data_IF_526640984889
#
_entry.id   IF_526640984889
#
_cell.length_a   1.000
_cell.length_b   1.000
_cell.length_c   1.000
_cell.angle_alpha   90.00
_cell.angle_beta   90.00
_cell.angle_gamma   90.00
#
_symmetry.space_group_name_H-M   'P 1'
#
loop_
_entity.id
_entity.type
_entity.pdbx_description
1 polymer ?
#
# COMPACT_ATOMS: atom_id res chain seq x y z
N UNK A 1 -50.55 -22.53 -65.24
CA UNK A 1 -49.05 -22.48 -64.93
C UNK A 1 -48.91 -21.39 -64.22
N UNK A 2 -50.26 -20.86 -63.24
CA UNK A 2 -50.18 -19.38 -62.16
C UNK A 2 -48.91 -19.21 -60.94
N UNK A 3 -49.18 -20.68 -60.19
CA UNK A 3 -49.04 -20.88 -58.72
C UNK A 3 -47.00 -21.28 -58.82
N UNK A 4 -46.11 -21.30 -59.75
CA UNK A 4 -44.44 -21.26 -59.74
C UNK A 4 -44.19 -20.05 -59.16
N UNK A 5 -44.83 -18.53 -60.23
CA UNK A 5 -44.29 -17.86 -60.14
C UNK A 5 -44.46 -16.86 -58.55
N UNK A 6 -45.01 -17.02 -58.23
CA UNK A 6 -44.82 -16.23 -56.48
C UNK A 6 -43.72 -17.61 -55.32
N UNK A 7 -43.67 -18.73 -55.54
CA UNK A 7 -42.93 -19.49 -54.58
C UNK A 7 -41.39 -18.93 -55.05
N UNK A 8 -40.98 -18.90 -56.19
CA UNK A 8 -39.96 -18.44 -56.40
C UNK A 8 -39.35 -17.39 -55.64
N UNK A 9 -40.62 -16.05 -55.66
CA UNK A 9 -40.25 -15.12 -54.98
C UNK A 9 -40.19 -15.11 -53.44
N UNK A 10 -41.20 -15.63 -53.20
CA UNK A 10 -41.07 -15.79 -51.70
C UNK A 10 -39.89 -16.87 -51.09
N UNK A 11 -38.88 -17.66 -51.70
CA UNK A 11 -38.15 -18.56 -51.73
C UNK A 11 -36.93 -17.64 -51.99
N UNK A 12 -36.54 -16.72 -52.57
CA UNK A 12 -35.72 -15.64 -52.61
C UNK A 12 -35.96 -14.71 -51.90
N UNK A 13 -36.97 -14.65 -51.06
CA UNK A 13 -37.02 -13.33 -50.07
C UNK A 13 -36.83 -13.79 -48.89
N UNK A 14 -36.96 -15.16 -48.69
CA UNK A 14 -36.77 -15.62 -47.25
C UNK A 14 -35.45 -16.35 -47.64
N UNK A 15 -34.86 -16.44 -48.75
CA UNK A 15 -33.18 -17.02 -48.41
C UNK A 15 -32.38 -15.64 -48.57
N UNK A 16 -33.11 -14.46 -49.06
CA UNK A 16 -32.34 -13.34 -49.01
C UNK A 16 -32.11 -12.45 -47.48
N UNK A 17 -32.99 -12.58 -46.45
CA UNK A 17 -33.63 -12.44 -45.58
C UNK A 17 -32.69 -13.22 -44.58
N UNK A 18 -32.77 -14.03 -44.56
CA UNK A 18 -31.94 -15.32 -43.57
C UNK A 18 -30.54 -14.63 -44.17
N UNK A 19 -29.95 -14.71 -45.18
CA UNK A 19 -28.68 -13.84 -45.84
C UNK A 19 -27.92 -12.89 -44.85
N UNK A 20 -29.17 -11.69 -44.92
CA UNK A 20 -29.32 -10.66 -44.12
C UNK A 20 -28.76 -10.54 -42.64
N UNK A 21 -29.87 -11.54 -42.22
CA UNK A 21 -29.67 -11.77 -40.59
C UNK A 21 -28.22 -12.79 -40.68
N UNK A 22 -28.09 -13.44 -40.89
CA UNK A 22 -26.36 -14.04 -40.75
C UNK A 22 -25.36 -13.11 -41.03
N UNK A 23 -25.35 -12.33 -42.21
CA UNK A 23 -24.45 -11.05 -42.14
C UNK A 23 -24.29 -10.31 -41.34
N UNK A 24 -25.81 -9.58 -40.49
CA UNK A 24 -25.72 -8.75 -39.71
C UNK A 24 -25.12 -9.27 -38.34
N UNK A 25 -25.39 -11.03 -38.08
CA UNK A 25 -24.79 -11.25 -36.94
C UNK A 25 -23.06 -11.75 -37.06
N UNK A 26 -22.77 -11.88 -38.48
CA UNK A 26 -21.56 -11.84 -38.47
C UNK A 26 -20.55 -10.44 -38.14
N UNK A 27 -20.70 -9.65 -38.67
CA UNK A 27 -20.41 -8.03 -38.74
C UNK A 27 -20.63 -7.54 -37.10
N UNK A 28 -21.39 -8.17 -36.38
CA UNK A 28 -21.38 -8.26 -35.12
C UNK A 28 -20.24 -8.39 -34.30
N UNK A 29 -20.12 -9.94 -34.48
CA UNK A 29 -19.08 -10.72 -34.09
C UNK A 29 -17.88 -9.98 -34.16
N UNK A 30 -17.59 -9.40 -35.85
CA UNK A 30 -16.12 -8.93 -35.89
C UNK A 30 -16.37 -7.69 -35.20
N UNK A 31 -17.19 -7.07 -34.84
CA UNK A 31 -17.09 -5.69 -34.39
C UNK A 31 -16.95 -6.11 -32.88
N UNK A 32 -17.05 -6.71 -32.25
CA UNK A 32 -17.01 -7.80 -30.69
C UNK A 32 -15.36 -7.89 -30.63
N UNK A 33 -15.06 -8.81 -31.18
CA UNK A 33 -13.60 -9.44 -31.35
C UNK A 33 -12.88 -8.56 -31.44
N UNK A 34 -12.84 -7.10 -32.75
CA UNK A 34 -12.14 -5.77 -32.64
C UNK A 34 -12.07 -5.52 -31.60
N UNK A 35 -12.71 -5.32 -31.36
CA UNK A 35 -13.01 -4.28 -30.03
C UNK A 35 -12.58 -5.21 -28.64
N UNK A 36 -12.43 -5.79 -28.42
CA UNK A 36 -11.94 -6.73 -27.34
C UNK A 36 -10.37 -7.10 -28.05
N UNK A 37 -10.42 -7.42 -28.48
CA UNK A 37 -8.36 -7.60 -29.21
C UNK A 37 -7.52 -5.99 -29.28
N UNK A 38 -8.51 -5.08 -29.13
CA UNK A 38 -7.91 -3.79 -29.45
C UNK A 38 -7.49 -3.14 -27.72
N UNK A 39 -8.67 -3.18 -27.15
CA UNK A 39 -8.73 -3.33 -25.45
C UNK A 39 -7.78 -4.36 -25.11
N UNK A 40 -7.71 -5.38 -25.06
CA UNK A 40 -6.80 -6.50 -25.13
C UNK A 40 -5.54 -5.76 -25.15
N UNK A 41 -5.03 -5.48 -26.16
CA UNK A 41 -3.87 -5.02 -26.91
C UNK A 41 -3.33 -3.68 -26.13
N UNK A 42 -4.45 -3.03 -26.69
CA UNK A 42 -4.05 -1.55 -25.79
C UNK A 42 -3.98 -1.61 -23.96
N UNK A 43 -4.47 -2.31 -23.52
CA UNK A 43 -4.71 -2.62 -22.13
C UNK A 43 -3.02 -3.34 -21.66
N UNK A 44 -2.19 -4.36 -22.74
CA UNK A 44 -1.39 -4.90 -22.41
C UNK A 44 -0.12 -3.88 -22.68
N UNK A 45 0.03 -3.05 -23.87
CA UNK A 45 0.53 -1.95 -23.30
C UNK A 45 0.43 -0.73 -22.34
N UNK A 46 -0.69 -0.53 -21.91
CA UNK A 46 -0.48 0.27 -20.74
C UNK A 46 0.13 -0.44 -19.33
N UNK A 47 -0.33 -1.90 -19.42
CA UNK A 47 0.39 -2.75 -18.20
C UNK A 47 2.21 -2.35 -18.15
N UNK A 48 2.59 -3.15 -19.86
CA UNK A 48 4.32 -2.89 -19.91
C UNK A 48 4.49 -1.35 -19.40
N UNK A 49 4.01 0.08 -20.02
CA UNK A 49 4.24 1.16 -19.45
C UNK A 49 4.13 1.24 -17.64
N UNK A 50 3.02 1.09 -17.20
CA UNK A 50 2.99 1.02 -15.59
C UNK A 50 4.42 -0.06 -15.05
N UNK A 51 4.92 -1.26 -15.38
CA UNK A 51 6.02 -1.54 -15.09
C UNK A 51 7.44 -0.97 -15.03
N UNK A 52 6.97 -0.35 -16.57
CA UNK A 52 8.30 0.30 -16.79
C UNK A 52 8.67 1.36 -15.78
N UNK A 53 7.51 2.10 -15.42
CA UNK A 53 7.20 3.20 -14.83
C UNK A 53 7.45 2.88 -13.22
N UNK A 54 7.41 1.38 -13.08
CA UNK A 54 7.76 1.25 -11.14
C UNK A 54 9.25 0.96 -11.44
N UNK A 55 9.80 0.34 -12.46
CA UNK A 55 11.35 0.38 -12.58
C UNK A 55 11.73 1.24 -12.58
N UNK A 56 11.49 2.42 -13.58
CA UNK A 56 12.05 3.77 -13.67
C UNK A 56 11.77 4.48 -12.59
N UNK A 57 10.94 4.80 -11.70
CA UNK A 57 10.61 5.28 -10.88
C UNK A 57 11.45 4.68 -9.35
N UNK A 58 11.84 3.40 -9.51
CA UNK A 58 12.70 3.20 -8.68
C UNK A 58 14.17 3.11 -8.74
N UNK A 59 14.54 3.61 -9.90
CA UNK A 59 16.07 4.25 -10.52
C UNK A 59 16.34 5.63 -10.17
N UNK A 60 15.15 6.33 -10.51
CA UNK A 60 15.32 7.72 -10.35
C UNK A 60 15.12 7.92 -8.85
N UNK A 61 14.09 7.18 -8.18
CA UNK A 61 14.32 7.23 -6.67
C UNK A 61 15.94 6.67 -6.02
N UNK A 62 16.50 6.26 -6.54
CA UNK A 62 17.87 5.73 -6.29
C UNK A 62 18.67 6.76 -5.94
N UNK A 63 18.79 7.17 -7.19
CA UNK A 63 19.38 8.55 -7.95
C UNK A 63 19.55 9.82 -6.91
N UNK A 64 17.92 10.20 -6.85
CA UNK A 64 17.19 10.97 -5.86
C UNK A 64 17.79 10.69 -4.17
N UNK A 65 17.88 9.68 -4.10
CA UNK A 65 18.28 9.38 -2.57
C UNK A 65 19.88 9.71 -2.65
N UNK A 66 20.35 8.96 -3.68
CA UNK A 66 22.30 9.19 -3.66
C UNK A 66 22.54 10.63 -3.73
N UNK A 67 21.70 11.60 -3.56
CA UNK A 67 22.25 13.25 -3.41
C UNK A 67 21.98 13.50 -2.27
N UNK A 68 20.90 13.05 -1.62
CA UNK A 68 20.61 13.08 -0.63
C UNK A 68 20.84 12.21 0.72
N UNK A 69 21.95 12.21 1.54
CA UNK A 69 22.14 11.05 2.53
C UNK A 69 21.75 11.25 4.26
N UNK A 70 21.37 12.38 3.93
CA UNK A 70 21.29 12.56 5.52
C UNK A 70 19.92 12.40 6.34
N UNK A 71 19.13 12.40 5.30
CA UNK A 71 17.41 12.26 5.97
C UNK A 71 16.64 12.33 5.00
N UNK A 72 15.23 11.87 4.67
CA UNK A 72 14.49 12.02 3.59
C UNK A 72 12.96 12.96 4.13
N UNK A 73 12.51 13.54 3.13
CA UNK A 73 11.43 14.31 3.58
C UNK A 73 10.37 14.50 2.56
N UNK A 74 8.82 15.19 2.75
CA UNK A 74 8.03 15.71 1.90
C UNK A 74 8.46 16.52 0.88
N UNK A 75 9.43 17.52 1.35
CA UNK A 75 9.97 18.61 0.31
C UNK A 75 10.59 17.89 -0.50
N UNK A 76 11.34 16.96 -0.74
CA UNK A 76 11.93 16.16 -1.52
C UNK A 76 11.27 15.97 -2.85
N UNK A 77 12.53 16.02 -4.35
CA UNK A 77 11.83 15.77 -5.22
C UNK A 77 11.60 14.87 -5.78
N UNK A 78 11.69 13.90 -4.93
CA UNK A 78 10.93 12.45 -5.19
C UNK A 78 9.21 12.08 -4.91
N UNK A 79 8.92 12.95 -3.78
CA UNK A 79 7.78 13.16 -2.99
C UNK A 79 6.83 14.12 -3.86
N UNK A 80 7.39 14.54 -5.09
CA UNK A 80 6.27 15.31 -6.38
C UNK A 80 6.32 13.67 -6.92
N UNK A 81 5.20 13.95 -7.71
CA UNK A 81 4.68 13.07 -9.27
C UNK A 81 5.19 13.70 -9.80
N UNK A 82 5.83 12.23 -10.92
CA UNK A 82 6.80 12.37 -11.96
C UNK A 82 5.24 12.21 -13.66
N UNK A 83 5.47 13.05 -14.38
CA UNK A 83 5.00 12.61 -15.29
C UNK A 83 5.48 12.04 -16.84
N UNK A 84 4.90 11.12 -17.84
CA UNK A 84 5.69 11.41 -18.75
C UNK A 84 4.92 11.19 -20.36
N UNK A 85 4.89 11.74 -20.87
CA UNK A 85 4.00 11.38 -22.50
C UNK A 85 5.14 10.84 -23.13
N UNK A 86 4.77 9.78 -24.10
CA UNK A 86 5.35 8.84 -25.20
C UNK A 86 4.99 8.85 -26.16
N UNK A 87 5.48 8.21 -27.08
CA UNK A 87 4.29 7.95 -28.27
C UNK A 87 3.39 7.11 -28.17
N UNK A 88 3.69 5.88 -27.46
CA UNK A 88 2.48 4.98 -27.10
C UNK A 88 1.24 5.56 -26.04
N UNK A 89 1.79 6.26 -25.38
CA UNK A 89 1.08 6.50 -24.23
C UNK A 89 1.30 7.50 -23.03
N UNK A 90 1.00 7.12 -21.91
CA UNK A 90 1.90 8.48 -20.26
C UNK A 90 1.88 7.16 -19.53
N UNK A 91 2.59 7.61 -18.65
CA UNK A 91 3.03 7.23 -16.92
C UNK A 91 3.04 8.30 -16.84
N UNK A 92 2.28 8.08 -15.30
CA UNK A 92 2.30 8.79 -13.92
C UNK A 92 3.13 8.09 -13.06
N UNK A 93 4.04 8.26 -12.11
CA UNK A 93 5.01 7.56 -10.85
C UNK A 93 4.45 8.80 -9.69
N UNK A 94 4.01 8.12 -8.78
CA UNK A 94 4.02 8.67 -7.72
C UNK A 94 4.67 8.02 -6.37
N UNK A 95 5.52 8.29 -5.43
CA UNK A 95 5.78 7.98 -4.65
C UNK A 95 5.85 8.55 -2.90
N UNK A 96 5.47 7.44 -2.23
CA UNK A 96 5.40 7.77 -1.01
C UNK A 96 6.51 7.23 -0.22
N UNK A 97 6.70 7.76 1.48
CA UNK A 97 7.24 6.51 2.29
C UNK A 97 6.46 6.32 3.26
N UNK A 98 7.16 4.50 2.78
CA UNK A 98 6.30 3.93 4.27
C UNK A 98 7.06 4.40 5.42
N UNK A 99 8.13 4.06 5.85
CA UNK A 99 8.73 4.98 7.02
C UNK A 99 8.30 5.55 7.67
N UNK A 100 7.92 6.63 7.46
CA UNK A 100 6.74 7.39 7.80
C UNK A 100 5.49 6.57 8.72
N UNK A 101 5.50 5.85 8.76
CA UNK A 101 4.24 5.06 9.13
C UNK A 101 4.93 3.84 10.18
N UNK A 102 3.78 3.31 11.53
CA UNK A 102 4.23 2.79 12.01
C UNK A 102 4.06 1.38 11.82
N UNK A 103 5.03 0.38 11.88
CA UNK A 103 4.97 -1.22 11.19
C UNK A 103 4.07 -2.21 12.21
N UNK A 104 3.05 -2.27 11.90
CA UNK A 104 2.63 -3.47 12.91
C UNK A 104 3.27 -4.85 12.94
N UNK A 105 4.19 -5.31 12.09
CA UNK A 105 5.12 -6.78 12.74
C UNK A 105 6.23 -6.47 13.43
N UNK A 106 6.40 -4.97 14.30
CA UNK A 106 7.12 -4.63 14.92
C UNK A 106 6.53 -4.34 16.45
N UNK A 107 5.20 -5.04 16.58
CA UNK A 107 4.46 -6.04 17.91
C UNK A 107 5.07 -6.74 18.96
N UNK A 108 5.70 -7.86 17.33
CA UNK A 108 6.33 -8.61 18.35
C UNK A 108 7.89 -8.68 18.11
N UNK A 109 9.26 -8.72 18.73
CA UNK A 109 10.43 -8.83 18.94
C UNK A 109 11.09 -9.83 17.99
N UNK A 110 12.23 -10.27 18.07
CA UNK A 110 12.97 -11.25 17.81
C UNK A 110 13.48 -12.67 18.48
N UNK A 111 12.70 -12.58 19.64
CA UNK A 111 12.61 -13.72 20.99
C UNK A 111 11.31 -13.90 20.87
N UNK A 112 10.14 -13.35 20.01
CA UNK A 112 8.23 -13.67 19.74
C UNK A 112 7.93 -12.87 21.18
N UNK A 113 8.94 -12.12 22.20
CA UNK A 113 8.41 -11.00 22.88
C UNK A 113 7.42 -10.02 22.18
N UNK A 114 5.78 -9.35 23.45
CA UNK A 114 5.27 -8.49 22.74
C UNK A 114 6.59 -6.88 22.78
N UNK A 115 6.46 -6.03 21.45
CA UNK A 115 7.50 -4.93 22.45
C UNK A 115 6.36 -3.77 22.39
N UNK A 116 6.73 -3.38 23.74
CA UNK A 116 5.76 -2.15 24.82
C UNK A 116 5.83 -0.84 24.26
N UNK A 117 7.24 -0.68 23.28
CA UNK A 117 6.92 0.78 22.59
C UNK A 117 6.06 0.37 21.61
N UNK A 118 5.95 -0.26 20.63
CA UNK A 118 5.26 -0.65 19.67
C UNK A 118 3.67 -0.70 19.83
N UNK A 119 3.57 -1.73 20.73
CA UNK A 119 1.88 -1.34 21.65
C UNK A 119 1.38 -0.08 22.38
N UNK A 120 2.52 0.44 23.08
CA UNK A 120 2.11 2.07 23.46
C UNK A 120 1.89 3.13 22.15
N UNK A 121 2.74 2.93 21.26
CA UNK A 121 2.68 3.80 20.29
C UNK A 121 1.02 3.51 19.37
N UNK A 122 0.63 2.35 19.18
CA UNK A 122 -0.65 1.47 18.49
C UNK A 122 -1.92 2.00 19.43
N UNK A 123 -1.61 2.05 21.03
CA UNK A 123 -2.42 2.33 21.71
C UNK A 123 -2.65 4.10 22.07
N UNK A 124 -1.93 4.72 21.87
CA UNK A 124 -1.86 6.12 21.19
C UNK A 124 -2.78 6.32 20.36
N UNK A 125 -2.41 5.45 18.92
CA UNK A 125 -2.72 6.17 17.57
C UNK A 125 -4.23 5.46 18.04
N UNK A 126 -4.45 4.17 18.56
CA UNK A 126 -5.47 3.85 18.56
C UNK A 126 -6.89 4.64 19.31
N UNK A 127 -6.59 5.52 20.24
CA UNK A 127 -7.31 6.45 20.91
C UNK A 127 -7.59 7.43 20.27
N UNK A 128 -6.49 8.20 19.33
CA UNK A 128 -6.78 9.00 18.50
C UNK A 128 -7.88 8.36 17.26
N UNK A 129 -8.05 7.41 16.65
CA UNK A 129 -8.97 7.16 15.95
C UNK A 129 -10.08 6.07 16.06
N UNK A 130 -10.25 6.25 17.61
CA UNK A 130 -11.17 5.46 18.48
C UNK A 130 -11.68 4.14 18.09
N UNK A 131 -10.14 3.42 17.93
CA UNK A 131 -10.19 1.80 18.25
C UNK A 131 -9.68 1.61 19.71
N UNK A 132 -10.72 0.15 19.88
CA UNK A 132 -10.85 -0.22 20.92
C UNK A 132 -9.34 -0.75 21.67
N UNK A 133 -8.97 -0.47 22.88
CA UNK A 133 -7.56 -0.98 23.62
C UNK A 133 -6.94 -2.73 23.17
N UNK A 134 -8.28 -3.18 23.32
CA UNK A 134 -8.61 -4.70 23.32
C UNK A 134 -8.00 -5.08 22.30
N UNK A 135 -7.82 -4.85 20.94
CA UNK A 135 -7.33 -5.46 20.08
C UNK A 135 -6.26 -5.92 19.79
N UNK A 136 -5.12 -5.09 20.20
CA UNK A 136 -3.95 -4.96 20.41
C UNK A 136 -3.22 -6.47 20.67
N UNK A 137 -3.73 -6.81 21.57
CA UNK A 137 -3.27 -7.83 22.50
C UNK A 137 -3.39 -9.01 20.94
N UNK A 138 -4.78 -9.01 20.82
CA UNK A 138 -5.18 -10.32 19.67
C UNK A 138 -4.29 -10.32 18.74
N UNK A 139 -3.84 -8.64 17.97
CA UNK A 139 -2.64 -8.53 16.95
C UNK A 139 -1.34 -8.64 17.29
N UNK A 140 -0.92 -8.91 18.53
CA UNK A 140 0.33 -9.51 19.05
C UNK A 140 0.10 -10.77 19.13
N UNK A 141 -0.46 -11.71 19.53
CA UNK A 141 -1.13 -13.17 19.07
C UNK A 141 -1.34 -13.32 18.02
N UNK A 142 -1.38 -12.67 16.98
CA UNK A 142 -1.48 -13.12 15.48
C UNK A 142 -0.01 -13.47 14.87
N UNK A 143 0.96 -12.53 15.37
CA UNK A 143 2.05 -12.07 14.97
C UNK A 143 3.36 -12.86 15.58
N UNK A 144 2.82 -13.58 16.96
CA UNK A 144 3.83 -14.43 17.34
C UNK A 144 3.91 -15.86 16.56
N UNK A 145 4.97 -16.20 17.65
CA UNK A 145 5.11 -17.54 16.76
C UNK A 145 4.82 -18.85 17.40
N UNK A 146 4.34 -18.73 18.70
CA UNK A 146 3.85 -19.40 20.07
C UNK A 146 2.22 -19.88 19.84
N UNK A 147 1.48 -20.33 20.62
CA UNK A 147 -0.03 -20.50 20.97
C UNK A 147 -0.87 -19.86 22.11
N UNK A 148 0.31 -19.37 22.80
CA UNK A 148 -0.19 -18.93 24.33
C UNK A 148 -1.24 -17.55 24.22
N UNK A 149 -1.63 -17.94 24.60
CA UNK A 149 -2.88 -16.41 24.61
C UNK A 149 -2.69 -15.24 25.26
N UNK A 150 -2.40 -14.07 25.13
CA UNK A 150 -2.13 -12.66 25.88
C UNK A 150 -3.49 -12.56 26.57
N UNK A 151 -3.26 -12.07 27.44
CA UNK A 151 -4.57 -11.28 28.30
C UNK A 151 -5.58 -10.52 27.47
N UNK A 152 -6.73 -11.54 27.20
CA UNK A 152 -7.68 -10.47 26.37
C UNK A 152 -7.47 -10.67 24.24
N UNK A 153 -6.10 -11.46 24.23
CA UNK A 153 -5.90 -12.63 22.65
C UNK A 153 -6.69 -13.23 22.62
N UNK A 154 -5.86 -13.33 21.28
CA UNK A 154 -6.78 -14.83 20.84
C UNK A 154 -6.02 -15.73 19.67
N UNK A 155 -5.81 -16.49 20.22
CA UNK A 155 -4.77 -17.94 19.32
C UNK A 155 -5.56 -18.88 18.28
N UNK A 156 -4.94 -19.90 18.33
CA UNK A 156 -5.76 -21.21 17.04
C UNK A 156 -7.11 -21.77 17.89
N UNK A 157 -6.86 -21.48 19.06
CA UNK A 157 -8.22 -22.26 19.75
C UNK A 157 -9.41 -21.43 19.55
N UNK A 158 -9.07 -19.92 19.39
CA UNK A 158 -10.36 -18.99 19.27
C UNK A 158 -10.96 -19.19 17.89
N UNK A 159 -9.65 -19.07 17.21
CA UNK A 159 -9.91 -18.98 15.41
C UNK A 159 -10.93 -20.28 14.79
N UNK A 160 -10.07 -21.67 14.91
CA UNK A 160 -10.72 -22.65 15.12
C UNK A 160 -12.25 -22.81 15.29
N UNK A 161 -12.43 -21.99 16.40
CA UNK A 161 -13.94 -22.28 16.85
C UNK A 161 -15.02 -21.59 16.23
N UNK A 162 -14.38 -20.52 14.88
CA UNK A 162 -15.53 -19.55 14.30
C UNK A 162 -16.12 -20.81 13.38
N UNK A 163 -17.10 -19.58 12.60
CA UNK A 163 -17.62 -20.42 11.43
C UNK A 163 -17.02 -19.76 10.08
N UNK A 164 -16.78 -19.76 9.06
CA UNK A 164 -15.72 -21.46 9.12
C UNK A 164 -14.26 -21.11 9.84
N UNK A 165 -13.80 -22.04 10.04
CA UNK A 165 -12.93 -22.26 11.27
C UNK A 165 -11.64 -21.88 10.33
N UNK A 166 -10.68 -21.20 10.76
CA UNK A 166 -9.12 -20.98 10.68
C UNK A 166 -8.25 -20.99 11.66
N UNK A 167 -6.83 -20.58 11.15
CA UNK A 167 -6.13 -20.70 11.87
C UNK A 167 -5.59 -19.34 11.97
N UNK A 168 -4.70 -19.27 13.36
CA UNK A 168 -3.84 -17.69 13.86
C UNK A 168 -2.78 -17.93 12.64
N UNK A 169 -2.18 -16.78 11.97
CA UNK A 169 -0.96 -16.79 11.31
C UNK A 169 0.43 -17.30 11.68
N UNK A 170 0.36 -16.90 12.86
CA UNK A 170 1.53 -17.01 13.76
C UNK A 170 2.87 -16.60 12.96
N UNK A 171 3.09 -15.66 12.50
CA UNK A 171 3.80 -14.90 11.87
C UNK A 171 3.80 -13.39 11.40
N UNK A 172 4.34 -12.53 10.71
CA UNK A 172 4.21 -11.63 10.11
C UNK A 172 3.20 -10.92 9.12
N UNK A 173 2.09 -9.99 9.36
CA UNK A 173 1.48 -9.92 8.32
C UNK A 173 1.90 -9.65 7.33
N UNK A 174 1.04 -9.89 5.47
CA UNK A 174 1.89 -9.51 4.51
C UNK A 174 1.10 -8.22 3.75
N UNK A 175 0.25 -7.74 4.41
CA UNK A 175 -0.96 -6.89 3.83
C UNK A 175 -1.79 -6.31 5.08
N UNK A 176 -1.86 -4.96 5.44
CA UNK A 176 -2.79 -4.08 6.55
C UNK A 176 -4.04 -4.92 6.43
N UNK A 177 -4.54 -5.26 5.19
CA UNK A 177 -6.03 -5.92 5.03
C UNK A 177 -5.85 -7.29 6.16
N UNK A 178 -5.06 -7.59 6.10
CA UNK A 178 -4.75 -9.48 6.96
C UNK A 178 -5.63 -8.94 8.49
N UNK A 179 -5.62 -7.15 9.10
CA UNK A 179 -5.90 -6.93 10.21
C UNK A 179 -7.57 -7.59 10.46
N UNK A 180 -8.21 -7.72 9.24
CA UNK A 180 -9.54 -8.18 8.98
C UNK A 180 -10.13 -9.67 9.54
N UNK A 181 -8.98 -10.67 9.67
CA UNK A 181 -9.06 -11.85 10.24
C UNK A 181 -8.65 -11.82 11.49
N UNK A 182 -8.14 -10.59 12.31
CA UNK A 182 -7.57 -10.36 13.51
C UNK A 182 -8.98 -10.44 14.18
N UNK A 183 -9.25 -11.21 15.49
CA UNK A 183 -10.18 -10.83 16.71
C UNK A 183 -10.43 -9.18 16.76
N UNK A 184 -11.44 -8.78 16.69
CA UNK A 184 -12.22 -7.64 17.53
C UNK A 184 -11.62 -6.36 16.31
N UNK A 185 -11.18 -6.20 15.28
CA UNK A 185 -11.04 -5.71 14.07
C UNK A 185 -12.27 -5.75 12.85
N UNK A 186 -12.48 -4.33 12.93
CA UNK A 186 -13.67 -4.18 11.43
C UNK A 186 -12.89 -3.36 10.42
N UNK A 187 -13.97 -3.58 9.85
CA UNK A 187 -13.35 -3.03 7.92
C UNK A 187 -13.46 -1.84 8.22
N UNK A 188 -13.99 -1.00 9.05
CA UNK A 188 -13.90 0.53 9.35
C UNK A 188 -12.80 0.68 9.90
N UNK A 189 -12.43 0.50 10.56
CA UNK A 189 -11.03 0.01 12.11
C UNK A 189 -9.89 0.14 10.91
N UNK A 190 -10.11 -1.12 10.33
CA UNK A 190 -9.02 -1.05 9.39
C UNK A 190 -8.97 0.00 8.14
N UNK A 191 -9.88 0.26 7.54
CA UNK A 191 -9.77 1.29 6.56
C UNK A 191 -9.08 3.11 7.64
N UNK A 192 -9.01 3.28 8.30
CA UNK A 192 -9.01 4.29 9.61
C UNK A 192 -7.54 4.03 9.82
N UNK A 193 -6.96 2.48 10.05
CA UNK A 193 -5.45 2.72 10.41
C UNK A 193 -4.54 2.97 9.03
N UNK A 194 -5.23 2.31 7.83
CA UNK A 194 -4.47 2.30 6.38
C UNK A 194 -3.34 3.43 5.90
N UNK A 195 -4.06 4.66 6.41
CA UNK A 195 -2.61 6.08 6.29
C UNK A 195 -1.23 5.83 6.88
N UNK A 196 -1.85 5.62 8.49
CA UNK A 196 -0.92 5.20 9.54
C UNK A 196 0.13 3.96 10.17
N UNK A 197 0.04 3.16 9.81
CA UNK A 197 0.67 2.46 9.36
C UNK A 197 1.26 0.89 7.80
N UNK A 198 1.65 0.64 8.39
CA UNK A 198 2.64 -0.25 7.25
C UNK A 198 2.98 -1.82 7.95
N UNK A 199 3.41 -2.64 7.04
CA UNK A 199 3.87 -4.22 7.24
C UNK A 199 5.33 -4.44 7.13
N UNK A 200 5.21 -3.15 6.17
CA UNK A 200 7.01 -3.45 5.92
C UNK A 200 7.82 -3.37 5.95
N UNK A 201 8.91 -3.89 6.33
CA UNK A 201 10.29 -4.30 7.35
C UNK A 201 11.14 -3.13 7.08
N UNK A 202 11.63 -2.40 7.99
CA UNK A 202 13.00 -1.21 8.14
C UNK A 202 14.54 -1.85 7.71
N UNK A 203 14.23 -3.23 8.05
CA UNK A 203 15.73 -4.08 7.64
C UNK A 203 14.96 -5.54 7.18
N UNK A 204 15.84 -6.19 5.91
CA UNK A 204 15.36 -7.71 5.72
C UNK A 204 15.65 -8.35 6.94
N UNK A 205 14.81 -9.57 7.22
CA UNK A 205 15.41 -10.91 7.71
C UNK A 205 15.11 -11.04 9.17
N UNK A 206 14.48 -10.38 10.04
CA UNK A 206 14.23 -10.29 11.29
C UNK A 206 12.99 -10.02 11.81
N UNK A 207 12.40 -10.89 12.86
CA UNK A 207 11.14 -10.51 13.43
C UNK A 207 11.47 -9.36 14.63
N UNK A 208 11.16 -8.08 14.18
CA UNK A 208 11.61 -6.90 15.15
C UNK A 208 12.94 -6.12 14.65
N UNK A 209 12.50 -5.48 13.69
CA UNK A 209 13.15 -4.65 12.43
C UNK A 209 12.68 -3.48 14.01
N UNK A 210 13.56 -2.90 14.34
CA UNK A 210 13.26 -2.00 15.37
C UNK A 210 12.60 -0.53 14.64
N UNK A 211 11.42 -0.38 15.12
CA UNK A 211 10.52 1.27 15.21
C UNK A 211 10.88 1.95 15.05
N UNK A 212 11.85 3.02 13.42
CA UNK A 212 12.20 3.93 13.28
C UNK A 212 11.32 4.24 12.42
N UNK A 213 10.40 5.45 12.70
CA UNK A 213 9.42 6.16 12.22
C UNK A 213 10.23 7.58 12.40
N UNK A 214 10.27 7.78 10.76
CA UNK A 214 10.62 8.94 10.23
C UNK A 214 9.85 10.12 10.15
N UNK A 215 10.38 10.98 10.79
CA UNK A 215 9.41 12.35 11.56
C UNK A 215 9.52 13.44 10.54
N UNK A 216 10.40 12.92 9.55
CA UNK A 216 10.23 14.05 8.00
C UNK A 216 8.63 13.92 7.53
N UNK A 217 8.34 13.00 7.81
CA UNK A 217 7.54 12.23 6.65
C UNK A 217 6.22 11.78 7.37
N UNK A 218 6.10 11.35 8.39
CA UNK A 218 5.46 10.74 9.32
C UNK A 218 3.80 11.77 9.58
N UNK A 219 2.44 11.12 9.52
CA UNK A 219 1.79 12.08 9.56
C UNK A 219 1.62 12.67 10.76
N UNK A 220 0.48 13.47 11.21
CA UNK A 220 0.93 13.81 12.14
C UNK A 220 -0.26 13.35 13.77
N UNK A 221 -0.92 12.06 13.43
CA UNK A 221 -1.58 10.86 14.46
C UNK A 221 -0.69 9.85 14.83
N UNK A 222 0.47 10.06 14.04
CA UNK A 222 1.79 8.64 14.01
C UNK A 222 2.75 9.91 15.14
N UNK A 223 3.12 10.92 14.41
CA UNK A 223 3.87 11.59 15.49
C UNK A 223 3.10 12.12 16.92
N UNK A 224 1.58 12.34 16.92
CA UNK A 224 1.52 12.02 18.50
C UNK A 224 1.14 10.23 19.07
N UNK A 225 1.46 9.50 18.27
CA UNK A 225 1.58 8.51 18.54
C UNK A 225 3.04 8.12 19.82
N UNK A 226 4.04 8.24 18.69
CA UNK A 226 5.54 8.33 19.13
C UNK A 226 5.76 8.63 20.66
N UNK A 227 4.95 9.27 21.48
CA UNK A 227 5.67 10.54 22.26
C UNK A 227 4.12 10.81 23.17
N UNK A 228 3.85 10.52 24.61
CA UNK A 228 2.87 11.04 25.06
C UNK A 228 2.86 12.38 25.60
N UNK A 229 4.23 13.33 25.12
CA UNK A 229 4.38 14.85 25.55
C UNK A 229 4.30 15.09 23.97
N UNK A 230 3.47 14.86 22.84
CA UNK A 230 3.87 15.22 21.87
C UNK A 230 2.44 15.71 21.52
N UNK A 231 1.70 16.70 22.30
CA UNK A 231 0.68 17.08 21.99
C UNK A 231 0.18 17.01 20.23
N UNK A 232 -1.37 17.73 20.35
CA UNK A 232 -1.66 18.06 18.82
C UNK A 232 -0.94 19.18 18.61
N UNK A 233 -1.09 20.43 19.09
CA UNK A 233 -0.26 21.50 19.04
C UNK A 233 1.28 21.34 18.85
N UNK A 234 1.76 20.82 19.33
CA UNK A 234 2.64 20.22 19.09
C UNK A 234 3.37 19.37 17.84
N UNK A 235 2.69 18.54 17.56
CA UNK A 235 2.61 18.09 16.10
C UNK A 235 2.48 18.74 15.37
N UNK A 236 1.54 19.94 15.06
CA UNK A 236 1.45 20.68 14.15
C UNK A 236 3.18 22.00 14.25
N UNK A 237 3.53 22.65 15.54
CA UNK A 237 4.43 22.90 14.93
C UNK A 237 5.87 21.97 14.67
N UNK A 238 5.99 20.61 15.01
CA UNK A 238 6.87 19.95 14.29
C UNK A 238 6.65 20.08 12.49
N UNK A 239 5.36 19.80 12.58
CA UNK A 239 5.20 19.85 10.61
C UNK A 239 5.80 21.16 10.31
N UNK A 240 4.80 22.10 10.48
CA UNK A 240 6.07 23.54 9.87
C UNK A 240 7.19 23.55 9.78
N UNK A 241 7.46 23.29 11.06
CA UNK A 241 9.40 23.30 11.13
C UNK A 241 9.61 21.89 10.00
N UNK A 242 9.27 21.03 10.32
CA UNK A 242 10.04 19.95 8.74
C UNK A 242 9.26 20.96 7.63
N UNK A 243 8.81 21.45 7.27
CA UNK A 243 8.10 21.61 5.97
C UNK A 243 9.18 22.98 5.44
N UNK A 244 9.94 23.64 6.31
CA UNK A 244 10.72 24.74 6.53
C UNK A 244 11.76 24.48 6.16
N UNK A 245 12.51 23.81 6.93
CA UNK A 245 13.83 22.76 7.52
C UNK A 245 13.82 21.45 7.79
N UNK A 246 13.39 20.33 6.79
CA UNK A 246 13.99 19.16 7.62
C UNK A 246 15.07 18.66 8.32
N UNK A 247 14.68 18.29 9.47
CA UNK A 247 15.15 17.39 10.68
C UNK A 247 16.72 16.52 9.73
N UNK A 248 17.54 16.82 10.34
CA UNK A 248 18.83 16.28 9.78
C UNK A 248 19.36 14.80 11.15
N UNK A 249 18.77 15.24 12.08
CA UNK A 249 18.87 14.20 13.06
C UNK A 249 17.68 14.27 14.01
N UNK A 250 17.26 13.40 15.07
CA UNK A 250 16.17 13.54 15.98
C UNK A 250 16.62 14.20 17.29
N UNK A 251 18.00 14.07 17.42
CA UNK A 251 18.29 15.29 18.68
C UNK A 251 17.68 16.66 18.32
N UNK A 252 17.09 17.05 17.43
CA UNK A 252 16.75 18.23 16.65
C UNK A 252 15.04 18.47 17.45
N UNK A 253 14.66 17.81 17.80
CA UNK A 253 13.38 17.70 18.17
C UNK A 253 13.73 17.92 19.57
N UNK A 254 14.41 17.97 20.37
CA UNK A 254 14.86 18.67 21.57
C UNK A 254 14.10 20.12 21.73
N UNK A 255 14.07 21.04 20.25
CA UNK A 255 13.62 21.88 20.33
C UNK A 255 12.54 22.56 20.31
N UNK A 256 11.59 21.14 20.71
CA UNK A 256 10.45 21.51 21.17
C UNK A 256 9.93 20.76 22.34
N UNK A 257 10.48 19.54 23.02
CA UNK A 257 10.23 19.14 24.32
C UNK A 257 12.05 18.95 24.29
N UNK A 258 12.68 19.10 25.93
CA UNK A 258 14.12 18.58 25.65
C UNK A 258 14.36 17.57 25.88
N UNK A 259 13.37 16.74 26.32
CA UNK A 259 13.89 14.88 26.28
C UNK A 259 13.20 14.24 24.68
N UNK A 260 12.39 14.91 24.39
CA UNK A 260 12.00 13.84 22.97
C UNK A 260 12.70 13.65 22.38
N UNK A 261 14.42 14.38 22.34
CA UNK A 261 15.75 13.73 21.11
C UNK A 261 15.97 12.37 21.54
N UNK A 262 15.99 12.40 23.50
CA UNK A 262 17.03 11.78 23.97
C UNK A 262 15.68 9.46 24.11
N UNK A 263 14.62 10.78 23.88
CA UNK A 263 13.57 9.75 24.47
C UNK A 263 13.15 8.79 23.20
N UNK A 264 13.00 9.37 21.64
CA UNK A 264 12.88 8.48 20.37
C UNK A 264 14.55 7.89 19.88
N UNK A 265 15.20 8.06 20.86
CA UNK A 265 16.25 7.64 20.30
C UNK A 265 16.12 6.15 20.05
N UNK A 266 16.02 5.41 18.90
CA UNK A 266 15.82 4.25 18.48
C UNK A 266 14.46 3.62 18.33
N UNK A 267 13.61 5.02 18.16
CA UNK A 267 12.01 5.09 17.81
C UNK A 267 11.65 5.82 16.59
N UNK A 268 12.59 6.80 16.44
CA UNK A 268 12.67 7.81 15.15
C UNK A 268 13.72 7.66 14.53
N UNK A 269 13.40 8.49 13.19
CA UNK A 269 14.42 8.66 12.39
C UNK A 269 14.16 9.74 11.46
N UNK A 270 15.69 10.42 10.57
CA UNK A 270 15.27 11.28 9.55
C UNK A 270 15.06 10.69 8.67
N UNK A 271 15.64 9.55 8.58
CA UNK A 271 16.05 9.12 6.86
C UNK A 271 14.96 7.60 6.84
N UNK A 272 14.33 7.74 5.86
CA UNK A 272 13.35 6.72 5.55
C UNK A 272 14.18 5.79 4.74
N UNK A 273 14.16 4.42 4.52
CA UNK A 273 14.43 3.41 3.74
C UNK A 273 13.41 2.37 3.08
N UNK A 274 11.92 2.84 3.35
CA UNK A 274 11.21 2.38 2.57
C UNK A 274 9.72 2.98 1.89
N UNK A 275 9.74 2.64 0.33
CA UNK A 275 9.11 3.44 -0.42
C UNK A 275 8.12 2.41 -1.17
N UNK A 276 7.11 3.23 -1.60
CA UNK A 276 6.00 2.56 -2.01
C UNK A 276 5.86 3.45 -3.15
N UNK A 277 5.97 3.07 -4.61
CA UNK A 277 5.93 3.40 -6.12
C UNK A 277 4.77 2.76 -6.44
N UNK A 278 3.83 4.10 -6.90
CA UNK A 278 2.61 3.95 -7.65
C UNK A 278 3.01 4.47 -9.19
N UNK A 279 3.20 3.62 -10.33
CA UNK A 279 3.19 3.80 -11.42
C UNK A 279 1.96 3.75 -12.37
N UNK A 280 1.44 4.08 -13.29
CA UNK A 280 0.21 4.44 -13.97
C UNK A 280 0.05 4.46 -15.33
N UNK A 281 0.22 3.01 -16.02
CA UNK A 281 0.44 3.68 -17.20
C UNK A 281 -1.11 3.72 -18.14
N UNK A 282 -0.92 4.40 -19.08
CA UNK A 282 -2.10 4.92 -19.59
C UNK A 282 -1.54 4.26 -21.67
N UNK A 283 -2.88 4.10 -21.97
CA UNK A 283 -2.60 3.48 -23.58
C UNK A 283 -4.09 4.07 -24.24
N UNK A 284 -4.55 5.12 -24.95
CA UNK A 284 -5.74 6.00 -25.15
C UNK A 284 -6.80 5.74 -23.61
N UNK A 285 -7.54 4.80 -23.63
CA UNK A 285 -8.69 4.58 -22.75
C UNK A 285 -8.69 3.11 -22.11
N UNK A 286 -7.15 2.66 -22.03
CA UNK A 286 -6.55 1.53 -21.37
C UNK A 286 -5.59 2.35 -20.39
N UNK A 287 -6.05 1.70 -19.17
CA UNK A 287 -4.87 2.10 -17.85
C UNK A 287 -4.88 0.72 -17.31
N UNK A 288 -3.69 1.07 -16.72
CA UNK A 288 -2.97 -0.08 -15.76
C UNK A 288 -2.41 0.50 -14.44
N UNK A 289 -2.00 -0.07 -13.60
CA UNK A 289 -1.22 0.35 -12.40
C UNK A 289 -0.36 -0.53 -11.58
N UNK A 290 0.64 -0.55 -11.33
CA UNK A 290 1.80 -1.17 -10.65
C UNK A 290 1.54 -0.30 -9.46
N UNK A 291 1.56 -1.73 -8.15
CA UNK A 291 2.27 -0.69 -6.99
C UNK A 291 3.16 -1.74 -6.56
N UNK A 292 4.32 -0.84 -6.27
CA UNK A 292 5.47 -1.93 -5.93
C UNK A 292 6.37 -0.96 -4.44
N UNK A 293 6.49 -2.29 -3.77
CA UNK A 293 7.17 -1.41 -2.52
C UNK A 293 8.66 -1.95 -2.49
N UNK A 294 9.74 -1.02 -2.66
CA UNK A 294 11.21 -1.16 -2.19
C UNK A 294 11.80 -1.02 -1.42
N UNK A 295 12.72 -1.63 -0.76
CA UNK A 295 13.85 -1.60 0.28
C UNK A 295 14.77 -0.48 -0.41
N UNK A 296 15.58 0.81 -0.15
CA UNK A 296 15.99 1.32 -0.98
C UNK A 296 17.41 1.67 0.54
N UNK A 297 17.56 0.56 1.34
CA UNK A 297 18.37 -0.07 2.04
C UNK A 297 19.46 -0.88 1.30
N UNK A 298 19.96 -0.27 0.00
CA UNK A 298 21.13 -0.86 -0.82
C UNK A 298 20.50 -1.00 -2.28
N UNK A 299 20.49 -2.02 -2.81
CA UNK A 299 20.48 -2.26 -4.67
C UNK A 299 18.63 -1.69 -4.73
N UNK A 300 17.96 -1.77 -3.84
CA UNK A 300 16.35 -1.28 -4.46
C UNK A 300 15.69 -2.52 -4.41
N UNK A 301 15.87 -3.02 -3.17
CA UNK A 301 15.10 -4.97 -3.44
C UNK A 301 13.46 -4.09 -3.18
N UNK A 302 13.04 -5.87 -4.05
CA UNK A 302 11.09 -5.16 -4.00
C UNK A 302 10.82 -6.38 -2.96
N UNK A 303 9.85 -5.27 -1.77
CA UNK A 303 9.47 -6.19 -1.06
C UNK A 303 7.65 -6.68 -1.52
N UNK A 304 7.35 -5.94 -2.26
CA UNK A 304 5.86 -6.29 -2.90
C UNK A 304 5.96 -5.71 -3.91
N UNK A 305 4.98 -6.25 -5.18
CA UNK A 305 4.52 -5.58 -6.23
C UNK A 305 3.67 -6.40 -7.08
N UNK A 306 2.51 -5.59 -6.64
CA UNK A 306 1.02 -5.82 -7.68
C UNK A 306 0.52 -5.15 -8.51
N UNK A 307 -0.35 -5.67 -9.75
CA UNK A 307 -0.91 -4.99 -11.06
C UNK A 307 -2.12 -5.03 -10.72
N UNK A 308 -3.13 -3.73 -11.04
CA UNK A 308 -4.14 -3.91 -11.02
C UNK A 308 -4.69 -3.23 -12.15
#
# INVERSE_FOLDING_TARGET
MRGEKGFALVLTLVVTALMVAAAVELIHQVYVDMSLNRNFRDGQQASLLAESGAEGGKKLLQTLLAAQSSYTSLSDKWAAPFKMDDEIGRIEITTTEESGKINLNALVNNDNTPNDDTLKMLKRLGVQLQIPESVWNALADWIDTDDLPLSGGAENSYYKSLNPPYSARNGRLTTVNELSLVKGFTADMVNKLKPFVTVYPNKPGGLGATVVVNVNTAPKEVLMALDSRISESMADQIIEARRLTPFKNVGELSRFDSQLGSTLQGRATTKGTIFRITARGFVKEAARTVEAVVNMDGTGEFLSWQEF
#
